data_IF_717484327867
#
_entry.id   IF_717484327867
#
_cell.length_a   1.000
_cell.length_b   1.000
_cell.length_c   1.000
_cell.angle_alpha   90.00
_cell.angle_beta   90.00
_cell.angle_gamma   90.00
#
_symmetry.space_group_name_H-M   'P 1'
#
loop_
_entity.id
_entity.type
_entity.pdbx_description
1 polymer ?
#
# COMPACT_ATOMS: atom_id res chain seq x y z
N UNK A 1 34.07 61.58 -52.98
CA UNK A 1 34.01 59.91 -53.20
C UNK A 1 34.57 58.82 -53.09
N UNK A 2 34.45 58.35 -51.82
CA UNK A 2 34.50 57.33 -51.51
C UNK A 2 34.83 55.76 -52.24
N UNK A 3 36.06 55.52 -50.70
CA UNK A 3 36.57 53.79 -51.45
C UNK A 3 34.96 53.18 -51.16
N UNK A 4 34.90 51.69 -52.17
CA UNK A 4 33.79 50.82 -50.91
C UNK A 4 35.08 49.70 -50.65
N UNK A 5 34.45 49.48 -49.46
CA UNK A 5 35.35 48.60 -48.92
C UNK A 5 34.59 46.89 -48.61
N UNK A 6 34.93 45.97 -48.67
CA UNK A 6 34.81 44.32 -48.72
C UNK A 6 33.67 44.01 -47.32
N UNK A 7 33.02 43.12 -47.07
CA UNK A 7 32.54 42.73 -45.81
C UNK A 7 31.93 41.22 -45.87
N UNK A 8 32.17 39.77 -45.41
CA UNK A 8 32.37 39.01 -45.81
C UNK A 8 30.79 38.39 -45.33
N UNK A 9 30.56 37.11 -45.98
CA UNK A 9 28.86 36.63 -45.84
C UNK A 9 29.46 35.76 -44.77
N UNK A 10 28.67 35.95 -43.49
CA UNK A 10 28.90 34.70 -42.20
C UNK A 10 27.53 34.35 -42.10
N UNK A 11 26.89 32.55 -42.38
CA UNK A 11 26.02 32.25 -42.26
C UNK A 11 25.53 31.71 -41.15
N UNK A 12 24.46 33.10 -40.19
CA UNK A 12 24.48 32.93 -38.99
C UNK A 12 22.89 32.25 -39.01
N UNK A 13 22.82 30.69 -38.41
CA UNK A 13 21.96 30.30 -37.75
C UNK A 13 21.06 30.45 -36.99
N UNK A 14 19.90 30.49 -36.88
CA UNK A 14 18.97 31.42 -35.61
C UNK A 14 19.19 30.21 -34.39
N UNK A 15 19.70 31.00 -33.42
CA UNK A 15 19.86 30.04 -32.02
C UNK A 15 18.38 30.33 -31.61
N UNK A 16 17.93 29.30 -31.76
CA UNK A 16 16.51 29.25 -31.26
C UNK A 16 16.73 29.06 -29.78
N UNK A 17 16.36 29.87 -29.15
CA UNK A 17 16.31 29.99 -27.85
C UNK A 17 15.33 29.04 -27.01
N UNK A 18 15.54 27.87 -26.56
CA UNK A 18 14.69 27.19 -25.93
C UNK A 18 14.04 27.77 -25.09
N UNK A 19 12.78 27.97 -25.30
CA UNK A 19 11.63 28.74 -23.92
C UNK A 19 11.77 27.54 -22.86
N UNK A 20 12.58 27.67 -21.78
CA UNK A 20 11.99 26.70 -20.87
C UNK A 20 10.85 26.57 -20.35
N UNK A 21 10.40 25.30 -20.40
CA UNK A 21 8.40 24.97 -20.04
C UNK A 21 8.51 25.77 -18.58
N UNK A 22 7.51 26.23 -18.72
CA UNK A 22 6.70 26.74 -17.43
C UNK A 22 6.21 25.29 -16.57
N UNK A 23 6.66 25.23 -15.13
CA UNK A 23 6.34 24.42 -14.46
C UNK A 23 4.66 24.34 -14.65
N UNK A 24 4.13 22.95 -14.55
CA UNK A 24 2.33 22.98 -14.64
C UNK A 24 2.08 24.17 -13.40
N UNK A 25 0.39 24.49 -13.65
CA UNK A 25 0.05 25.24 -12.61
C UNK A 25 -0.25 24.67 -11.42
N UNK A 26 -0.11 24.18 -10.53
CA UNK A 26 -0.91 23.78 -8.85
C UNK A 26 -1.94 23.80 -9.11
N UNK A 27 -2.32 22.45 -9.09
CA UNK A 27 -3.97 21.94 -9.05
C UNK A 27 -4.75 22.95 -8.55
N UNK A 28 -4.47 22.67 -6.89
CA UNK A 28 -5.29 23.63 -5.81
C UNK A 28 -4.25 24.23 -4.87
N UNK A 29 -3.82 25.36 -4.16
CA UNK A 29 -3.34 25.96 -3.21
C UNK A 29 -2.80 25.03 -2.09
N UNK A 30 -4.17 24.48 -1.60
CA UNK A 30 -4.28 23.94 -0.27
C UNK A 30 -5.35 22.46 -0.32
N UNK A 31 -4.08 21.17 -0.80
CA UNK A 31 -4.45 20.29 -0.81
C UNK A 31 -3.28 19.03 -0.23
N UNK A 32 -3.91 17.78 0.01
CA UNK A 32 -3.26 16.86 0.96
C UNK A 32 -2.19 16.57 0.38
N UNK A 33 -0.78 16.42 0.34
CA UNK A 33 0.31 16.11 -0.40
C UNK A 33 0.67 14.56 -0.01
N UNK A 34 -0.03 14.13 1.14
CA UNK A 34 0.52 12.43 1.50
C UNK A 34 -1.05 12.08 1.14
N UNK A 35 -0.52 10.66 0.47
CA UNK A 35 -2.18 9.70 0.64
C UNK A 35 -1.81 8.53 1.36
N UNK A 36 -2.12 8.10 2.49
CA UNK A 36 -1.88 7.13 3.36
C UNK A 36 -3.16 6.02 3.09
N UNK A 37 -2.70 4.56 2.80
CA UNK A 37 -3.40 3.43 2.52
C UNK A 37 -3.66 2.77 3.89
N UNK A 38 -4.75 3.24 4.64
CA UNK A 38 -4.96 2.03 5.78
C UNK A 38 -5.78 0.80 5.56
N UNK A 39 -5.03 0.07 6.01
CA UNK A 39 -5.54 -1.75 5.55
C UNK A 39 -4.43 -2.17 6.45
N UNK A 40 -5.26 -3.80 6.77
CA UNK A 40 -4.75 -5.31 7.27
C UNK A 40 -4.17 -5.71 5.87
N UNK A 41 -2.87 -6.29 5.89
CA UNK A 41 -2.07 -7.21 5.05
C UNK A 41 -3.25 -7.67 4.35
N UNK A 42 -2.65 -8.14 3.09
CA UNK A 42 -3.65 -8.69 1.76
C UNK A 42 -5.05 -8.13 0.99
N UNK A 43 -5.82 -6.77 1.74
CA UNK A 43 -6.60 -6.05 1.03
C UNK A 43 -6.36 -5.40 0.11
N UNK A 44 -5.30 -5.68 -0.59
CA UNK A 44 -4.88 -5.49 -2.39
C UNK A 44 -4.35 -4.09 -2.34
N UNK A 45 -3.46 -3.15 -1.49
CA UNK A 45 -3.04 -2.26 -1.53
C UNK A 45 -2.01 -2.50 -2.04
N UNK A 46 -1.37 -4.12 -2.75
CA UNK A 46 -0.21 -3.83 -3.30
C UNK A 46 -0.67 -3.48 -4.89
N UNK A 47 -2.08 -4.30 -5.31
CA UNK A 47 -2.50 -3.69 -6.55
C UNK A 47 -2.97 -1.99 -6.67
N UNK A 48 -3.78 -1.46 -5.61
CA UNK A 48 -4.50 -0.16 -5.47
C UNK A 48 -3.43 0.78 -5.49
N UNK A 49 -2.29 0.99 -5.19
CA UNK A 49 -0.89 1.89 -4.36
C UNK A 49 -0.12 1.10 -5.77
N UNK A 50 -0.44 0.30 -6.37
CA UNK A 50 0.47 -0.02 -7.34
C UNK A 50 0.16 0.62 -8.97
N UNK A 51 -1.22 0.64 -8.85
CA UNK A 51 -1.90 1.22 -9.95
C UNK A 51 -2.43 3.09 -9.96
N UNK A 52 -2.06 3.35 -8.66
CA UNK A 52 -1.88 4.77 -8.61
C UNK A 52 -0.10 5.23 -8.91
N UNK A 53 0.34 4.74 -8.69
CA UNK A 53 1.89 4.79 -9.37
C UNK A 53 1.65 4.47 -11.13
N UNK A 54 1.37 5.09 -11.17
CA UNK A 54 1.23 5.51 -12.79
C UNK A 54 0.62 6.44 -13.41
N UNK A 55 0.35 7.37 -12.18
CA UNK A 55 0.15 8.99 -12.38
C UNK A 55 1.32 10.03 -12.54
N UNK A 56 2.08 10.51 -13.02
CA UNK A 56 2.75 11.01 -13.07
C UNK A 56 3.73 11.99 -11.94
N UNK A 57 2.84 12.58 -10.37
CA UNK A 57 2.85 13.25 -9.64
C UNK A 57 3.16 11.93 -8.61
N UNK A 58 2.77 10.48 -8.49
CA UNK A 58 2.21 10.30 -7.08
C UNK A 58 3.42 8.77 -7.27
N UNK A 59 4.06 8.97 -5.76
CA UNK A 59 5.28 8.14 -5.91
C UNK A 59 5.33 7.33 -4.79
N UNK A 60 4.78 6.12 -4.91
CA UNK A 60 4.02 4.67 -4.34
C UNK A 60 5.48 3.59 -3.66
N UNK A 61 5.43 3.74 -2.19
CA UNK A 61 6.61 3.81 -1.38
C UNK A 61 5.96 1.65 -1.17
N UNK A 62 4.82 1.45 -1.19
CA UNK A 62 3.85 0.11 -0.69
C UNK A 62 4.32 0.40 0.59
N UNK A 63 4.69 -0.66 1.31
CA UNK A 63 5.24 -0.83 2.58
C UNK A 63 6.09 0.08 3.42
N UNK A 64 6.53 1.03 3.73
CA UNK A 64 7.89 2.09 4.08
C UNK A 64 8.63 1.18 5.33
N UNK A 65 7.84 0.17 6.13
CA UNK A 65 8.29 -0.58 7.26
C UNK A 65 7.70 -1.74 6.83
N UNK A 66 8.28 -3.33 7.57
CA UNK A 66 8.19 -3.94 7.76
C UNK A 66 8.32 -4.76 9.43
N UNK A 67 7.64 -6.03 9.19
CA UNK A 67 7.00 -6.22 10.94
C UNK A 67 8.46 -6.79 11.81
N UNK A 68 9.20 -7.53 10.58
CA UNK A 68 10.54 -8.19 10.93
C UNK A 68 11.71 -7.34 10.65
N UNK A 69 11.80 -6.23 10.40
CA UNK A 69 13.01 -5.04 10.77
C UNK A 69 12.97 -3.97 10.69
N UNK A 70 12.05 -3.08 10.57
CA UNK A 70 11.52 -2.04 10.90
C UNK A 70 9.77 -1.72 11.20
N UNK A 71 9.78 -1.22 12.54
CA UNK A 71 8.09 -1.11 12.53
C UNK A 71 8.04 0.37 13.20
N UNK A 72 7.11 1.21 13.04
CA UNK A 72 7.04 2.60 13.65
C UNK A 72 6.79 2.49 15.13
N UNK A 73 6.13 1.66 15.82
CA UNK A 73 6.51 1.59 17.27
C UNK A 73 6.09 0.31 18.05
N UNK A 74 6.45 0.12 19.24
CA UNK A 74 6.18 -1.39 20.08
C UNK A 74 6.17 -0.69 21.61
N UNK A 75 5.01 -1.67 22.12
CA UNK A 75 4.80 -1.55 23.36
C UNK A 75 5.03 -2.80 24.79
N UNK A 76 5.76 -2.42 25.80
CA UNK A 76 6.65 -3.26 26.61
C UNK A 76 5.46 -3.83 26.94
N UNK A 77 5.37 -5.30 26.48
CA UNK A 77 4.06 -6.26 27.37
C UNK A 77 5.34 -7.48 27.92
N UNK A 78 4.56 -7.36 29.16
CA UNK A 78 4.94 -8.55 30.39
C UNK A 78 4.93 -9.80 30.04
N UNK A 79 3.60 -9.93 29.05
CA UNK A 79 3.29 -11.53 28.85
C UNK A 79 4.04 -12.31 27.52
N UNK A 80 4.74 -11.25 27.00
CA UNK A 80 5.59 -11.50 25.73
C UNK A 80 7.05 -11.76 26.23
N UNK A 81 7.44 -12.11 27.43
CA UNK A 81 8.33 -12.44 27.75
C UNK A 81 9.52 -13.32 27.13
N UNK A 82 10.78 -12.89 26.05
CA UNK A 82 11.57 -14.13 25.63
C UNK A 82 11.49 -14.26 24.62
N UNK A 83 10.29 -13.64 23.60
CA UNK A 83 9.96 -14.25 22.49
C UNK A 83 10.76 -12.98 21.44
N UNK A 84 11.17 -13.44 20.08
CA UNK A 84 11.58 -12.61 19.37
C UNK A 84 10.78 -11.28 18.48
N UNK A 85 9.66 -11.36 18.74
CA UNK A 85 8.50 -10.79 18.69
C UNK A 85 8.14 -9.35 19.97
N UNK A 86 9.06 -9.18 20.56
CA UNK A 86 9.64 -7.95 21.71
C UNK A 86 10.84 -8.01 21.45
N UNK A 87 11.61 -8.10 19.97
CA UNK A 87 12.57 -6.71 19.89
C UNK A 87 12.46 -5.53 19.83
N UNK A 88 12.65 -4.27 20.68
CA UNK A 88 12.14 -3.26 20.25
C UNK A 88 13.43 -2.62 19.99
N UNK A 89 14.40 -3.68 19.17
CA UNK A 89 15.58 -2.91 17.90
C UNK A 89 14.91 -2.76 16.81
N UNK A 90 13.59 -3.52 16.54
CA UNK A 90 12.75 -3.44 15.38
C UNK A 90 11.78 -1.77 15.41
N UNK A 91 11.39 -1.58 16.81
CA UNK A 91 10.82 -0.12 16.43
C UNK A 91 11.33 1.40 16.40
N UNK A 92 11.22 1.93 15.89
CA UNK A 92 11.65 3.57 16.06
C UNK A 92 11.20 4.40 17.13
N UNK A 93 10.12 4.08 17.83
CA UNK A 93 9.36 4.90 19.18
C UNK A 93 9.00 3.44 19.74
N UNK A 94 9.40 3.80 21.32
CA UNK A 94 8.22 2.99 22.47
C UNK A 94 7.05 3.79 22.36
N UNK A 95 5.98 3.14 22.37
CA UNK A 95 4.85 3.24 22.22
C UNK A 95 4.23 3.51 23.59
N UNK A 96 4.92 3.20 24.83
CA UNK A 96 4.20 3.79 25.75
C UNK A 96 4.74 5.01 26.65
N UNK A 97 5.86 5.65 26.20
CA UNK A 97 6.69 6.93 26.64
C UNK A 97 6.76 7.39 25.22
N UNK A 98 6.70 7.18 23.92
CA UNK A 98 6.62 8.11 22.82
C UNK A 98 8.39 8.42 22.80
N UNK A 99 9.54 7.06 23.13
CA UNK A 99 10.72 8.02 23.51
C UNK A 99 11.48 7.29 21.95
N UNK A 100 12.12 8.20 21.27
CA UNK A 100 12.48 7.03 20.06
C UNK A 100 13.75 6.55 20.46
N UNK A 101 13.59 5.22 20.66
CA UNK A 101 14.68 3.92 20.12
C UNK A 101 15.52 3.84 19.32
N UNK A 102 15.59 4.39 18.02
CA UNK A 102 15.95 3.85 16.58
C UNK A 102 15.91 5.60 15.58
N UNK A 103 16.79 5.85 15.29
CA UNK A 103 17.09 6.68 14.09
C UNK A 103 17.29 6.20 13.05
N UNK A 104 16.89 5.27 12.13
CA UNK A 104 16.50 4.70 11.38
C UNK A 104 15.45 3.46 10.34
N UNK A 105 15.45 3.35 8.95
CA UNK A 105 14.29 2.37 8.42
C UNK A 105 14.96 2.19 7.27
N UNK A 106 15.59 0.98 7.00
CA UNK A 106 16.15 0.54 5.87
C UNK A 106 15.35 -0.03 5.06
N UNK A 107 13.76 -0.54 5.35
CA UNK A 107 12.75 -0.39 4.49
C UNK A 107 12.32 0.34 3.44
N UNK A 108 12.46 1.66 4.26
CA UNK A 108 12.11 3.03 3.60
C UNK A 108 13.46 3.15 2.38
N UNK A 109 14.59 2.97 2.56
CA UNK A 109 15.58 2.82 1.82
C UNK A 109 15.09 2.45 0.68
N UNK A 110 15.11 0.99 0.76
CA UNK A 110 14.63 -0.27 -0.02
C UNK A 110 13.28 0.25 -0.92
N UNK A 111 12.30 0.84 -0.61
CA UNK A 111 11.33 1.41 -1.28
C UNK A 111 11.61 2.78 -2.00
N UNK A 112 12.45 3.43 -1.75
CA UNK A 112 12.90 4.58 -1.76
C UNK A 112 13.86 4.22 -3.12
N UNK A 113 14.65 3.10 -3.58
CA UNK A 113 15.60 2.78 -4.46
C UNK A 113 14.71 2.30 -5.42
N UNK A 114 13.47 1.09 -5.82
CA UNK A 114 12.91 1.09 -6.51
C UNK A 114 11.64 2.28 -7.18
N UNK A 115 11.93 3.71 -6.72
CA UNK A 115 11.63 4.85 -7.34
C UNK A 115 12.36 5.49 -8.13
N UNK A 116 13.31 4.95 -7.90
CA UNK A 116 14.50 5.32 -9.17
C UNK A 116 14.19 4.92 -10.94
N UNK A 117 13.31 3.87 -10.70
CA UNK A 117 12.79 3.22 -12.12
C UNK A 117 11.76 4.41 -12.18
N UNK A 118 10.61 5.03 -11.60
CA UNK A 118 9.71 5.59 -11.93
C UNK A 118 9.58 6.97 -12.81
N UNK A 119 11.12 7.09 -12.35
CA UNK A 119 11.60 8.76 -13.60
C UNK A 119 11.62 8.34 -14.77
N UNK A 120 10.32 8.31 -15.80
CA UNK A 120 10.53 8.25 -17.29
C UNK A 120 10.28 9.47 -17.41
N UNK A 121 11.76 10.39 -17.46
CA UNK A 121 11.49 11.86 -17.85
C UNK A 121 11.99 11.90 -19.43
N UNK A 122 11.66 12.58 -20.24
CA UNK A 122 12.10 13.38 -21.20
C UNK A 122 10.81 14.11 -21.70
N UNK A 123 10.25 14.99 -21.35
CA UNK A 123 9.31 16.06 -21.96
C UNK A 123 7.73 15.64 -21.93
N UNK A 124 6.97 16.45 -22.28
CA UNK A 124 5.42 16.60 -21.92
C UNK A 124 5.08 15.61 -22.60
N UNK A 125 3.78 14.38 -22.56
CA UNK A 125 2.60 13.94 -22.66
C UNK A 125 1.53 14.96 -23.21
N UNK A 126 0.79 15.08 -23.98
CA UNK A 126 -0.81 15.37 -24.04
C UNK A 126 -1.55 14.63 -24.27
N UNK A 127 -3.43 14.95 -24.27
CA UNK A 127 -3.84 14.13 -24.54
C UNK A 127 -5.11 15.04 -25.47
N UNK A 128 -6.06 14.48 -26.07
CA UNK A 128 -7.10 15.27 -26.67
C UNK A 128 -5.89 15.98 -28.25
N UNK A 129 -5.39 15.64 -28.76
CA UNK A 129 -4.85 16.20 -29.95
C UNK A 129 -3.96 17.57 -29.99
N UNK A 130 -3.00 17.24 -29.00
CA UNK A 130 -2.03 18.39 -28.76
C UNK A 130 -0.67 17.77 -28.11
N UNK A 131 0.23 18.00 -27.71
CA UNK A 131 1.92 17.38 -28.32
C UNK A 131 2.52 16.61 -27.24
N UNK A 132 2.14 15.42 -27.12
CA UNK A 132 3.11 14.16 -26.81
C UNK A 132 4.53 14.08 -28.41
N UNK A 133 5.63 14.25 -28.10
CA UNK A 133 6.46 13.72 -26.72
C UNK A 133 6.23 12.69 -26.03
N UNK A 134 7.63 11.82 -26.03
CA UNK A 134 7.93 10.52 -24.79
C UNK A 134 8.89 9.83 -25.35
N UNK A 135 10.19 9.56 -24.66
CA UNK A 135 10.27 9.30 -23.23
C UNK A 135 11.59 9.17 -22.84
N UNK A 136 12.23 9.39 -21.97
CA UNK A 136 13.42 8.81 -21.27
C UNK A 136 13.46 7.74 -19.85
N UNK A 137 14.73 7.78 -19.47
CA UNK A 137 15.14 7.25 -18.29
C UNK A 137 16.24 8.39 -17.60
N UNK A 138 16.16 9.58 -16.82
CA UNK A 138 16.24 10.23 -15.81
C UNK A 138 16.46 9.65 -14.88
N UNK A 139 17.26 8.58 -14.14
CA UNK A 139 16.95 8.63 -12.35
C UNK A 139 17.48 9.67 -11.45
N UNK A 140 15.83 9.50 -11.02
CA UNK A 140 15.97 10.69 -10.06
C UNK A 140 16.39 9.95 -8.65
N UNK A 141 17.25 10.84 -7.87
CA UNK A 141 18.31 10.28 -7.32
C UNK A 141 17.33 10.09 -5.72
N UNK A 142 16.24 8.95 -5.44
CA UNK A 142 15.41 9.57 -4.85
C UNK A 142 15.70 8.82 -3.24
N UNK A 143 16.30 10.03 -2.47
CA UNK A 143 16.44 10.08 -0.86
C UNK A 143 16.24 9.17 -0.25
N UNK A 144 16.12 8.17 -0.05
CA UNK A 144 15.93 6.82 1.04
C UNK A 144 15.53 7.37 2.76
N UNK A 145 15.99 6.33 3.56
CA UNK A 145 16.19 7.04 4.91
C UNK A 145 17.38 8.01 5.43
N UNK A 146 17.07 8.48 6.08
CA UNK A 146 17.87 9.82 6.59
C UNK A 146 17.88 10.66 7.84
N UNK A 147 18.89 10.84 8.69
CA UNK A 147 18.72 11.84 9.94
C UNK A 147 18.01 12.36 10.02
N UNK A 148 17.41 13.32 8.55
CA UNK A 148 16.54 14.41 8.72
C UNK A 148 14.90 14.07 8.68
N UNK A 149 14.74 13.00 8.79
CA UNK A 149 13.60 12.37 9.21
C UNK A 149 13.18 12.61 10.82
N UNK A 150 14.39 11.95 11.49
CA UNK A 150 14.40 11.72 13.17
C UNK A 150 14.46 12.86 13.85
N UNK A 151 15.44 14.06 13.29
CA UNK A 151 16.06 15.36 13.98
C UNK A 151 14.77 15.87 14.20
N UNK A 152 14.69 15.72 15.38
CA UNK A 152 13.45 16.57 16.57
C UNK A 152 12.17 16.07 15.89
N UNK A 153 11.70 14.89 15.39
CA UNK A 153 10.47 14.18 15.28
C UNK A 153 9.99 13.76 17.08
N UNK A 154 8.97 14.31 17.04
CA UNK A 154 7.64 13.65 18.03
C UNK A 154 7.29 12.79 17.77
N UNK A 155 6.68 11.65 18.76
CA UNK A 155 6.40 10.68 18.55
C UNK A 155 4.80 10.92 17.76
N UNK A 156 4.98 11.01 16.75
CA UNK A 156 3.90 11.96 15.61
C UNK A 156 4.53 10.83 14.05
N UNK A 157 3.16 10.02 13.65
CA UNK A 157 3.17 9.87 12.87
C UNK A 157 3.02 10.26 11.28
N UNK A 158 2.12 11.11 11.51
CA UNK A 158 1.51 12.24 10.17
C UNK A 158 2.95 13.33 10.17
N UNK A 159 4.10 13.74 10.96
CA UNK A 159 4.85 14.61 11.14
C UNK A 159 6.11 13.63 10.24
N UNK A 160 5.93 12.17 10.78
CA UNK A 160 6.93 11.43 10.22
C UNK A 160 6.58 11.37 8.27
N UNK A 161 5.45 10.81 8.32
CA UNK A 161 4.93 10.98 6.68
C UNK A 161 5.22 12.19 5.69
N UNK A 162 4.94 13.41 6.49
CA UNK A 162 5.29 14.33 5.63
C UNK A 162 6.59 14.68 5.35
N UNK A 163 7.58 14.13 6.85
CA UNK A 163 9.18 14.34 6.38
C UNK A 163 9.55 13.27 5.09
N UNK A 164 8.84 12.59 5.10
CA UNK A 164 9.28 11.12 3.98
C UNK A 164 8.99 12.14 2.49
N UNK A 165 7.70 12.06 2.43
CA UNK A 165 7.08 13.36 1.30
C UNK A 165 8.14 14.63 1.27
N UNK A 166 8.33 15.32 2.11
CA UNK A 166 9.04 15.68 1.42
C UNK A 166 10.63 15.46 1.14
N UNK A 167 11.31 14.56 1.69
CA UNK A 167 12.68 14.42 1.05
C UNK A 167 12.40 13.34 -0.43
N UNK A 168 11.61 13.03 -0.30
CA UNK A 168 11.54 12.20 -1.73
C UNK A 168 11.12 13.30 -3.08
N UNK A 169 10.32 13.83 -2.35
CA UNK A 169 9.85 15.14 -3.51
C UNK A 169 10.49 15.59 -3.78
N UNK A 170 11.59 16.21 -3.24
CA UNK A 170 12.76 17.18 -3.01
C UNK A 170 13.54 17.30 -4.18
N UNK A 171 13.64 16.02 -5.04
CA UNK A 171 14.61 15.14 -5.96
C UNK A 171 13.80 15.39 -7.66
N UNK A 172 12.76 15.73 -7.68
CA UNK A 172 11.52 16.02 -8.57
C UNK A 172 11.48 16.80 -9.47
N UNK A 173 11.47 16.90 -10.42
CA UNK A 173 12.12 18.12 -11.24
C UNK A 173 10.34 18.85 -11.88
N UNK A 174 10.25 19.76 -11.86
CA UNK A 174 9.11 21.02 -11.73
C UNK A 174 8.50 20.51 -13.12
N UNK A 175 9.27 20.44 -13.84
CA UNK A 175 8.74 19.83 -15.22
C UNK A 175 7.87 18.33 -15.96
N UNK A 176 8.47 17.57 -14.75
CA UNK A 176 7.36 16.14 -14.29
C UNK A 176 6.90 16.70 -13.41
N UNK A 177 6.22 17.08 -12.42
CA UNK A 177 5.78 17.43 -11.47
C UNK A 177 5.61 18.51 -10.75
N UNK A 178 4.84 19.32 -10.25
CA UNK A 178 5.18 20.45 -9.80
C UNK A 178 5.14 20.37 -8.04
N UNK A 179 6.12 21.04 -7.76
CA UNK A 179 6.48 20.47 -6.19
C UNK A 179 5.42 20.77 -5.10
N UNK A 180 4.14 21.56 -5.55
CA UNK A 180 3.29 21.35 -4.30
C UNK A 180 2.20 19.99 -5.25
N UNK A 181 1.75 20.00 -6.40
CA UNK A 181 1.62 18.33 -6.82
C UNK A 181 1.92 17.18 -6.67
N UNK A 182 3.44 17.19 -6.15
CA UNK A 182 4.05 15.88 -5.85
C UNK A 182 3.77 15.23 -4.65
N UNK A 183 3.40 13.46 -4.74
CA UNK A 183 2.26 12.99 -3.59
C UNK A 183 3.26 11.68 -3.34
N UNK A 184 3.41 11.50 -2.14
CA UNK A 184 3.80 9.88 -1.61
C UNK A 184 2.91 9.49 -1.74
N UNK A 185 2.75 8.28 -1.88
CA UNK A 185 1.77 7.26 -1.17
C UNK A 185 2.88 6.37 -0.50
N UNK A 186 1.78 5.29 0.84
CA UNK A 186 2.24 4.44 1.22
C UNK A 186 0.90 3.70 2.16
N UNK A 187 1.33 2.82 2.21
CA UNK A 187 0.28 1.69 3.13
C UNK A 187 0.84 1.97 5.05
N UNK A 188 -0.49 1.98 5.42
CA UNK A 188 -0.37 1.80 7.14
C UNK A 188 -1.15 1.01 7.50
N UNK A 189 -0.17 -0.13 8.21
CA UNK A 189 -0.95 -0.86 8.69
C UNK A 189 -0.57 -1.68 10.06
N UNK A 190 -1.61 -2.21 11.32
CA UNK A 190 -1.39 -2.85 12.18
C UNK A 190 0.05 -3.54 12.86
N UNK A 191 0.18 -3.93 11.87
CA UNK A 191 1.70 -4.51 12.42
C UNK A 191 2.33 -3.47 12.28
N UNK A 192 3.11 -2.39 12.21
CA UNK A 192 3.51 -1.36 11.97
C UNK A 192 3.19 -0.89 13.51
N UNK A 193 2.23 -1.05 14.10
CA UNK A 193 2.64 -1.13 15.54
C UNK A 193 2.49 -2.05 16.60
N UNK A 194 3.29 -3.35 15.95
CA UNK A 194 3.25 -4.48 16.65
C UNK A 194 1.47 -5.17 16.84
N UNK A 195 0.90 -5.20 16.17
CA UNK A 195 -0.37 -5.66 16.53
C UNK A 195 -0.11 -6.69 14.86
N UNK A 196 -0.39 -8.38 14.78
CA UNK A 196 -0.60 -9.11 14.06
C UNK A 196 -2.09 -9.40 13.86
N UNK A 197 -2.57 -8.95 12.41
CA UNK A 197 -3.80 -9.00 12.12
C UNK A 197 -4.10 -10.33 11.23
N UNK A 198 -3.68 -11.84 11.69
CA UNK A 198 -3.61 -12.43 10.70
C UNK A 198 -4.92 -13.65 10.37
N UNK A 199 -5.74 -13.08 11.58
CA UNK A 199 -6.83 -13.90 11.42
C UNK A 199 -7.03 -15.72 12.38
N UNK A 200 -7.69 -16.09 11.68
CA UNK A 200 -8.19 -17.64 11.89
C UNK A 200 -8.30 -19.13 10.89
N UNK A 201 -7.81 -20.19 10.79
CA UNK A 201 -7.12 -20.99 9.68
C UNK A 201 -8.40 -22.05 9.61
N UNK A 202 -8.56 -22.48 10.77
CA UNK A 202 -10.03 -23.54 11.37
C UNK A 202 -10.57 -23.46 12.41
N UNK A 203 -11.68 -23.71 12.46
CA UNK A 203 -12.38 -23.70 13.91
C UNK A 203 -12.34 -24.48 14.92
N UNK A 204 -11.16 -25.15 15.18
CA UNK A 204 -9.88 -25.51 16.16
C UNK A 204 -9.43 -25.46 16.53
N UNK A 205 -8.81 -24.07 15.64
CA UNK A 205 -7.16 -23.48 15.79
C UNK A 205 -7.42 -22.81 17.76
N UNK A 206 -6.28 -23.15 18.03
CA UNK A 206 -5.99 -22.98 19.69
C UNK A 206 -6.60 -21.46 19.54
N UNK A 207 -7.22 -20.45 20.82
CA UNK A 207 -7.46 -18.95 20.50
C UNK A 207 -5.89 -18.63 20.99
N UNK A 208 -5.93 -16.81 20.28
CA UNK A 208 -4.75 -17.01 20.56
C UNK A 208 -3.49 -16.66 21.81
N UNK A 209 -2.45 -16.38 21.52
CA UNK A 209 -1.96 -16.35 23.21
C UNK A 209 -2.30 -15.34 24.21
N UNK A 210 -2.31 -15.49 25.43
CA UNK A 210 -1.98 -14.27 26.09
C UNK A 210 -0.75 -12.82 25.87
N UNK A 211 0.07 -13.64 25.21
CA UNK A 211 1.24 -12.60 24.59
C UNK A 211 0.09 -11.92 23.37
N UNK A 212 -0.45 -12.52 22.86
CA UNK A 212 -0.50 -12.07 21.43
C UNK A 212 -1.90 -10.86 21.60
N UNK A 213 -2.68 -11.38 22.39
CA UNK A 213 -3.93 -10.42 23.03
C UNK A 213 -3.53 -9.61 23.77
N UNK A 214 -2.35 -9.40 24.89
CA UNK A 214 -2.40 -8.48 25.42
C UNK A 214 -1.50 -7.34 24.38
N UNK A 215 -0.52 -7.83 23.81
CA UNK A 215 0.02 -6.85 22.53
C UNK A 215 -1.10 -5.91 21.69
N UNK A 216 -2.07 -6.49 21.23
CA UNK A 216 -3.27 -6.34 20.20
C UNK A 216 -3.97 -5.38 21.28
N UNK A 217 -4.22 -5.26 22.75
CA UNK A 217 -5.20 -4.54 23.22
C UNK A 217 -4.26 -3.31 23.67
N UNK A 218 -2.66 -3.45 23.51
CA UNK A 218 -2.17 -2.14 23.74
C UNK A 218 -1.54 -1.36 22.72
N UNK A 219 -1.34 -2.44 21.73
CA UNK A 219 -0.80 -1.89 20.17
C UNK A 219 -1.83 -0.94 19.64
N UNK A 220 -3.50 -1.37 20.09
CA UNK A 220 -4.39 -0.52 19.39
C UNK A 220 -4.59 1.39 20.55
N UNK A 221 -3.83 1.45 21.29
CA UNK A 221 -3.26 2.58 21.33
C UNK A 221 -2.46 3.68 20.51
N UNK A 222 -1.56 2.97 20.37
CA UNK A 222 -0.51 3.28 18.64
C UNK A 222 -1.04 3.84 17.69
N UNK A 223 -2.38 2.74 17.68
CA UNK A 223 -2.58 2.76 15.88
C UNK A 223 -3.36 3.81 16.42
N UNK A 224 -4.41 4.17 17.35
CA UNK A 224 -5.30 5.66 17.01
C UNK A 224 -4.45 6.41 17.07
N UNK A 225 -3.45 6.69 18.27
CA UNK A 225 -2.40 8.24 18.18
C UNK A 225 -2.02 8.20 16.60
N UNK A 226 -1.29 7.12 15.58
CA UNK A 226 -0.66 7.36 14.22
C UNK A 226 -1.90 7.79 13.80
N UNK A 227 -3.81 6.90 13.40
CA UNK A 227 -4.52 7.78 13.10
C UNK A 227 -4.82 9.01 12.99
N UNK A 228 -5.06 9.71 14.48
CA UNK A 228 -5.31 10.91 14.67
C UNK A 228 -3.80 12.05 14.88
N UNK A 229 -2.95 11.05 14.92
CA UNK A 229 -1.88 12.64 14.00
C UNK A 229 -1.90 12.36 12.42
N UNK A 230 -2.11 11.61 11.70
CA UNK A 230 -2.42 11.95 9.99
C UNK A 230 -3.96 12.79 10.09
N UNK A 231 -4.93 12.14 10.46
CA UNK A 231 -5.99 13.03 10.26
C UNK A 231 -5.96 14.63 11.09
N UNK A 232 -5.23 14.91 11.94
CA UNK A 232 -5.05 16.22 12.43
C UNK A 232 -4.19 16.80 11.22
N UNK A 233 -3.16 16.73 10.52
CA UNK A 233 -2.59 16.92 9.45
C UNK A 233 -2.79 17.05 8.38
N UNK A 234 -3.13 18.51 8.31
CA UNK A 234 -3.59 19.06 6.54
C UNK A 234 -2.62 18.42 5.61
N UNK A 235 -1.75 18.11 5.59
CA UNK A 235 -0.81 17.92 4.29
C UNK A 235 -1.22 16.50 3.98
N UNK A 236 -2.12 15.35 4.75
CA UNK A 236 -2.29 13.98 4.71
C UNK A 236 -3.81 14.03 4.42
N UNK A 237 -3.88 13.30 3.91
CA UNK A 237 -5.09 12.34 3.43
C UNK A 237 -5.21 10.70 2.97
N UNK A 238 -6.17 10.08 3.71
CA UNK A 238 -6.31 8.75 4.44
C UNK A 238 -7.25 8.05 4.00
N UNK A 239 -7.68 6.85 3.33
CA UNK A 239 -8.47 6.36 3.46
C UNK A 239 -8.30 4.84 3.95
N UNK A 240 -9.54 4.07 4.37
CA UNK A 240 -9.33 3.02 4.57
C UNK A 240 -9.53 1.98 3.41
N UNK A 241 -8.91 0.52 3.21
CA UNK A 241 -9.32 -0.15 1.75
C UNK A 241 -9.23 -1.42 2.73
N UNK A 242 -10.71 -1.78 2.45
CA UNK A 242 -11.20 -3.16 2.96
C UNK A 242 -11.24 -4.39 2.14
N UNK A 243 -11.24 -5.17 2.04
CA UNK A 243 -11.80 -6.48 1.52
C UNK A 243 -12.95 -7.31 2.08
N UNK A 244 -13.75 -8.44 1.44
CA UNK A 244 -14.32 -9.73 1.89
C UNK A 244 -12.99 -10.09 3.01
N UNK A 245 -13.40 -10.52 4.42
CA UNK A 245 -11.97 -10.85 5.17
C UNK A 245 -11.88 -12.14 5.37
N UNK A 246 -12.76 -13.02 4.99
CA UNK A 246 -12.46 -14.72 4.49
C UNK A 246 -11.47 -14.48 3.37
N UNK A 247 -11.49 -13.72 2.59
CA UNK A 247 -10.40 -13.81 1.21
C UNK A 247 -9.48 -13.17 1.77
N UNK A 248 -9.37 -11.94 2.46
CA UNK A 248 -8.10 -11.67 3.27
C UNK A 248 -7.41 -12.87 3.52
N UNK A 249 -8.48 -13.32 4.58
CA UNK A 249 -7.19 -14.14 5.55
C UNK A 249 -6.76 -15.16 4.74
N UNK A 250 -7.38 -15.60 3.71
CA UNK A 250 -7.23 -16.83 2.72
C UNK A 250 -5.79 -16.45 1.75
N UNK A 251 -5.78 -15.34 1.56
CA UNK A 251 -4.88 -14.81 1.34
C UNK A 251 -3.19 -14.55 1.57
N UNK A 252 -3.68 -13.98 2.52
CA UNK A 252 -2.58 -14.10 4.29
C UNK A 252 -2.33 -15.78 4.53
N UNK A 253 -3.03 -16.63 4.52
CA UNK A 253 -2.46 -18.15 5.00
C UNK A 253 -2.04 -18.90 3.52
N UNK A 254 -2.28 -18.15 2.04
CA UNK A 254 -1.58 -18.80 0.89
C UNK A 254 -0.56 -18.34 1.27
N UNK A 255 0.09 -17.21 1.53
CA UNK A 255 1.49 -16.31 1.70
C UNK A 255 2.39 -17.21 2.52
N UNK A 256 1.80 -17.33 4.01
CA UNK A 256 2.52 -17.15 5.86
C UNK A 256 2.15 -18.43 5.99
N UNK A 257 0.85 -19.11 6.02
CA UNK A 257 0.66 -20.41 6.22
C UNK A 257 2.13 -21.79 6.53
N UNK A 258 2.25 -22.92 7.41
CA UNK A 258 3.13 -23.49 7.16
C UNK A 258 2.55 -24.35 5.71
N UNK A 259 3.39 -25.61 5.66
CA UNK A 259 3.27 -26.76 4.53
C UNK A 259 2.39 -27.76 5.72
N UNK A 260 0.93 -28.18 5.14
CA UNK A 260 0.60 -29.36 5.39
C UNK A 260 -0.93 -28.39 6.45
N UNK A 261 -0.41 -27.18 6.48
CA UNK A 261 -1.87 -26.71 7.70
C UNK A 261 -2.90 -26.33 6.58
N UNK A 262 -4.30 -26.33 7.00
CA UNK A 262 -5.66 -26.26 6.08
C UNK A 262 -6.42 -24.75 6.70
N UNK A 263 -7.11 -24.22 5.60
CA UNK A 263 -8.05 -23.30 6.32
C UNK A 263 -9.42 -23.79 5.70
N UNK A 264 -10.32 -23.08 6.52
CA UNK A 264 -12.07 -23.73 6.25
C UNK A 264 -12.47 -22.50 5.67
N UNK A 265 -12.82 -22.31 4.43
CA UNK A 265 -13.51 -21.32 3.71
C UNK A 265 -14.99 -21.03 4.51
N UNK A 266 -15.69 -21.51 5.11
CA UNK A 266 -16.76 -21.73 5.60
C UNK A 266 -17.25 -21.12 7.22
N UNK A 267 -16.25 -20.99 7.56
CA UNK A 267 -15.90 -20.05 9.23
C UNK A 267 -16.52 -18.24 8.38
N UNK A 268 -17.60 -17.93 9.20
CA UNK A 268 -17.63 -16.33 9.25
C UNK A 268 -16.71 -16.01 9.89
N UNK A 269 -16.05 -14.56 9.21
CA UNK A 269 -14.70 -14.19 9.82
C UNK A 269 -15.63 -12.83 9.61
N UNK A 270 -15.24 -11.61 11.01
CA UNK A 270 -15.36 -10.30 11.21
C UNK A 270 -13.90 -9.24 10.96
N UNK A 271 -14.25 -8.37 10.27
CA UNK A 271 -12.97 -7.47 10.07
C UNK A 271 -12.23 -7.31 11.39
N UNK A 272 -10.68 -6.86 11.20
CA UNK A 272 -10.02 -6.77 12.59
C UNK A 272 -10.23 -5.53 13.49
N UNK A 273 -10.33 -5.59 14.59
CA UNK A 273 -11.18 -4.46 15.45
C UNK A 273 -9.88 -2.97 15.54
N UNK A 274 -8.78 -2.91 14.44
CA UNK A 274 -7.90 -2.57 13.66
C UNK A 274 -8.52 -1.53 12.43
N UNK A 275 -9.21 -2.55 11.60
CA UNK A 275 -9.73 -2.06 10.66
C UNK A 275 -10.97 -1.38 10.98
N UNK A 276 -11.92 -1.52 12.02
CA UNK A 276 -12.76 -1.13 12.12
C UNK A 276 -12.82 -0.02 13.14
N UNK A 277 -11.36 0.66 13.83
CA UNK A 277 -11.13 1.71 14.52
C UNK A 277 -10.76 2.58 12.94
N UNK A 278 -10.20 1.96 11.96
CA UNK A 278 -10.16 2.72 10.80
C UNK A 278 -10.84 3.60 9.84
N UNK A 279 -12.09 2.80 10.10
CA UNK A 279 -13.18 3.12 9.48
C UNK A 279 -13.60 4.91 9.70
N UNK A 280 -14.36 5.32 9.08
CA UNK A 280 -14.36 7.03 8.87
C UNK A 280 -15.48 7.24 9.95
N UNK A 281 -15.11 7.78 11.03
CA UNK A 281 -14.33 9.43 10.59
C UNK A 281 -12.91 9.32 10.91
N UNK A 282 -12.53 8.46 11.22
CA UNK A 282 -10.95 8.39 11.66
C UNK A 282 -10.31 8.40 10.36
N UNK A 283 -10.54 7.89 9.40
CA UNK A 283 -9.87 8.33 7.84
C UNK A 283 -11.27 9.14 7.33
N UNK A 284 -10.36 9.68 5.58
CA UNK A 284 -11.09 10.75 5.55
C UNK A 284 -11.83 9.96 4.17
N UNK A 285 -11.72 8.70 3.88
CA UNK A 285 -12.94 7.98 2.91
C UNK A 285 -12.64 6.68 2.75
N UNK A 286 -13.29 5.76 2.26
CA UNK A 286 -13.35 4.22 2.42
C UNK A 286 -13.67 3.58 0.74
N UNK A 287 -13.09 2.49 1.27
CA UNK A 287 -12.64 1.69 -0.20
C UNK A 287 -13.22 0.13 0.15
N UNK A 288 -13.82 -0.54 -0.82
CA UNK A 288 -13.72 -2.35 -0.71
C UNK A 288 -12.92 -2.57 -2.18
N UNK A 289 -11.90 -3.11 -2.03
CA UNK A 289 -10.83 -3.38 -2.99
C UNK A 289 -11.89 -4.52 -3.96
N UNK A 290 -12.86 -5.43 -3.29
CA UNK A 290 -13.39 -6.31 -4.12
C UNK A 290 -14.59 -5.53 -5.61
N UNK A 291 -14.96 -4.47 -4.94
CA UNK A 291 -15.49 -3.71 -5.97
C UNK A 291 -14.69 -2.75 -7.01
N UNK A 292 -13.83 -2.28 -6.55
CA UNK A 292 -12.61 -1.65 -7.11
C UNK A 292 -12.27 -2.21 -8.13
N UNK A 293 -12.13 -3.31 -8.35
CA UNK A 293 -11.89 -4.82 -8.93
C UNK A 293 -12.64 -5.31 -10.12
N UNK A 294 -14.20 -4.80 -9.23
CA UNK A 294 -15.01 -5.77 -9.97
C UNK A 294 -15.26 -5.25 -11.94
N UNK A 295 -14.94 -4.47 -12.24
CA UNK A 295 -15.18 -3.65 -13.50
C UNK A 295 -13.77 -2.88 -13.66
N UNK A 296 -13.55 -2.17 -14.68
CA UNK A 296 -12.72 -1.20 -15.62
C UNK A 296 -12.84 0.21 -14.76
N UNK A 297 -14.58 0.04 -14.84
CA UNK A 297 -15.21 1.39 -14.13
C UNK A 297 -15.31 1.23 -12.72
N UNK A 298 -15.35 0.52 -12.09
CA UNK A 298 -14.95 0.62 -10.47
C UNK A 298 -13.38 0.78 -10.34
N UNK A 299 -12.52 0.43 -11.17
CA UNK A 299 -11.23 0.81 -11.19
C UNK A 299 -10.84 2.15 -11.54
N UNK A 300 -11.72 2.30 -12.05
CA UNK A 300 -11.46 4.09 -12.90
C UNK A 300 -12.11 4.68 -11.41
N UNK A 301 -13.42 4.36 -10.74
CA UNK A 301 -14.05 5.34 -9.81
C UNK A 301 -12.59 5.21 -8.87
N UNK A 302 -12.60 4.39 -7.92
CA UNK A 302 -11.56 4.22 -7.04
C UNK A 302 -10.03 4.77 -7.04
N UNK A 303 -10.08 5.12 -8.60
CA UNK A 303 -8.56 5.91 -8.60
C UNK A 303 -9.02 7.32 -8.41
N UNK A 304 -10.03 7.60 -9.30
CA UNK A 304 -10.51 8.84 -9.11
C UNK A 304 -10.93 9.80 -8.02
N UNK A 305 -11.33 8.62 -7.15
CA UNK A 305 -11.72 9.32 -5.25
C UNK A 305 -10.41 9.39 -4.68
N UNK A 306 -9.35 8.24 -5.05
CA UNK A 306 -8.41 8.50 -3.89
C UNK A 306 -7.58 9.36 -4.86
N UNK A 307 -7.72 10.23 -5.67
CA UNK A 307 -7.07 10.78 -6.50
C UNK A 307 -6.97 12.65 -5.51
N UNK A 308 -8.47 12.39 -5.89
CA UNK A 308 -9.56 14.03 -5.33
C UNK A 308 -9.18 14.16 -3.98
N UNK A 309 -8.64 13.07 -3.30
CA UNK A 309 -8.59 13.42 -1.77
C UNK A 309 -6.81 14.31 -1.44
N UNK A 310 -6.00 13.97 -2.85
CA UNK A 310 -4.69 14.55 -3.06
C UNK A 310 -5.24 15.83 -4.11
N UNK A 311 -6.42 16.25 -4.54
CA UNK A 311 -6.04 17.34 -5.49
C UNK A 311 -5.85 16.79 -7.21
N UNK A 312 -5.45 15.08 -7.24
CA UNK A 312 -5.45 15.14 -8.07
C UNK A 312 -6.67 14.42 -9.21
N UNK A 313 -5.81 14.02 -10.44
CA UNK A 313 -6.75 13.64 -11.50
C UNK A 313 -6.42 12.36 -12.32
N UNK A 314 -7.17 11.50 -12.46
CA UNK A 314 -6.88 9.90 -13.70
C UNK A 314 -6.49 10.51 -14.68
N UNK A 315 -6.66 11.90 -15.33
CA UNK A 315 -6.26 12.13 -16.86
C UNK A 315 -4.98 11.75 -17.07
N UNK A 316 -4.00 12.02 -16.37
CA UNK A 316 -2.83 12.08 -16.45
C UNK A 316 -2.13 10.59 -16.77
N UNK A 317 -3.02 9.56 -15.87
CA UNK A 317 -2.56 8.29 -16.16
C UNK A 317 -3.01 7.47 -17.68
N UNK A 318 -3.88 8.27 -18.58
CA UNK A 318 -4.43 7.57 -19.64
C UNK A 318 -5.31 6.37 -19.57
N UNK A 319 -5.51 5.61 -18.54
CA UNK A 319 -5.99 4.35 -18.33
C UNK A 319 -5.12 3.33 -17.49
N UNK A 320 -4.27 3.22 -17.23
CA UNK A 320 -2.54 2.87 -17.13
C UNK A 320 -3.42 2.36 -15.80
N UNK A 321 -4.00 2.84 -14.75
CA UNK A 321 -4.29 2.01 -13.45
C UNK A 321 -5.22 1.21 -13.43
N UNK A 322 -6.28 1.32 -14.45
CA UNK A 322 -7.22 0.95 -14.30
C UNK A 322 -7.09 -0.52 -15.28
N UNK A 323 -6.27 -0.72 -16.00
CA UNK A 323 -5.71 -1.86 -16.25
C UNK A 323 -4.63 -2.63 -15.43
N UNK A 324 -3.59 -2.18 -14.76
CA UNK A 324 -3.08 -2.54 -13.48
C UNK A 324 -4.13 -3.13 -12.26
N UNK A 325 -5.09 -2.40 -11.92
CA UNK A 325 -6.07 -3.10 -11.38
C UNK A 325 -6.96 -4.67 -11.78
N UNK A 326 -7.41 -4.15 -12.30
CA UNK A 326 -7.86 -5.37 -13.70
C UNK A 326 -7.33 -6.54 -14.56
N UNK A 327 -5.78 -5.91 -13.93
CA UNK A 327 -5.12 -7.49 -14.44
C UNK A 327 -5.51 -7.30 -16.02
N UNK A 328 -5.65 -6.55 -16.92
CA UNK A 328 -5.08 -6.55 -18.06
C UNK A 328 -3.58 -6.68 -19.01
N UNK A 329 -2.59 -6.51 -17.82
CA UNK A 329 -1.37 -6.87 -18.43
C UNK A 329 -1.48 -8.37 -17.93
N UNK A 330 -0.90 -9.02 -18.90
CA UNK A 330 -1.18 -10.43 -19.34
C UNK A 330 -0.48 -12.18 -18.18
N UNK A 331 -0.03 -11.08 -17.05
CA UNK A 331 1.66 -11.65 -16.12
C UNK A 331 0.06 -11.67 -14.94
N UNK A 332 -0.31 -11.37 -14.53
CA UNK A 332 -1.52 -11.30 -13.22
C UNK A 332 -2.29 -12.68 -13.02
N UNK A 333 -1.85 -13.60 -13.90
CA UNK A 333 -3.06 -14.82 -13.61
C UNK A 333 -2.98 -15.36 -12.18
N UNK A 334 -1.80 -15.99 -11.55
CA UNK A 334 -1.59 -16.39 -10.54
C UNK A 334 -2.24 -16.45 -9.39
N UNK A 335 -2.36 -14.65 -9.37
CA UNK A 335 -2.62 -14.03 -8.36
C UNK A 335 -4.00 -13.89 -8.35
N UNK A 336 -4.65 -13.59 -9.46
CA UNK A 336 -6.14 -13.31 -9.25
C UNK A 336 -6.62 -14.59 -9.38
N UNK A 337 -6.24 -16.02 -9.63
CA UNK A 337 -6.60 -17.26 -8.79
C UNK A 337 -6.93 -17.75 -7.66
N UNK A 338 -5.55 -16.90 -7.06
CA UNK A 338 -4.97 -17.20 -5.66
C UNK A 338 -6.45 -16.85 -4.72
N UNK A 339 -6.70 -15.59 -4.97
CA UNK A 339 -7.76 -15.44 -3.75
C UNK A 339 -9.25 -15.60 -4.05
N UNK A 340 -9.75 -15.93 -5.07
CA UNK A 340 -10.79 -16.60 -5.88
C UNK A 340 -11.54 -17.76 -4.77
N UNK A 341 -10.60 -18.78 -4.43
CA UNK A 341 -10.74 -20.18 -4.06
C UNK A 341 -11.93 -20.37 -3.09
N UNK A 342 -11.85 -19.59 -2.37
CA UNK A 342 -12.83 -19.31 -1.02
C UNK A 342 -14.40 -18.56 -1.80
N UNK A 343 -13.95 -17.76 -3.05
CA UNK A 343 -15.45 -17.38 -3.34
C UNK A 343 -16.33 -18.54 -4.39
N UNK A 344 -15.36 -19.38 -4.72
CA UNK A 344 -16.08 -20.50 -6.20
C UNK A 344 -16.54 -21.77 -5.51
N UNK A 345 -15.43 -22.24 -3.86
CA UNK A 345 -16.19 -22.82 -2.73
C UNK A 345 -16.23 -22.39 -1.32
N UNK A 346 -17.08 -21.80 -0.90
CA UNK A 346 -17.37 -21.44 0.12
C UNK A 346 -18.08 -22.35 1.24
N UNK A 347 -17.23 -23.87 0.66
CA UNK A 347 -17.28 -25.36 1.70
C UNK A 347 -16.00 -25.87 1.52
N UNK A 348 -15.06 -25.25 0.87
CA UNK A 348 -13.63 -26.01 0.89
C UNK A 348 -13.19 -26.09 2.32
N UNK A 349 -12.40 -27.02 2.42
CA UNK A 349 -10.89 -27.06 3.29
C UNK A 349 -9.89 -27.46 2.43
N UNK A 350 -9.18 -26.42 2.18
CA UNK A 350 -7.83 -25.61 1.49
C UNK A 350 -6.90 -26.11 2.37
N UNK A 351 -5.90 -27.43 1.67
CA UNK A 351 -4.59 -27.59 2.57
C UNK A 351 -3.86 -26.79 1.62
N UNK A 352 -2.48 -26.56 2.10
CA UNK A 352 -1.09 -25.91 1.63
C UNK A 352 -0.01 -26.92 1.17
N UNK A 353 0.07 -26.98 0.42
CA UNK A 353 1.06 -28.09 -0.68
C UNK A 353 2.88 -27.26 -0.08
N UNK A 354 3.58 -28.42 -0.17
CA UNK A 354 5.41 -28.28 -0.51
C UNK A 354 5.75 -27.29 -1.53
N UNK A 355 4.51 -27.26 -2.98
CA UNK A 355 4.65 -26.86 -4.19
C UNK A 355 4.34 -25.04 -3.78
N UNK A 356 3.66 -24.74 -2.27
CA UNK A 356 2.83 -23.73 -2.30
C UNK A 356 1.49 -23.44 -2.88
N UNK A 357 0.98 -24.65 -3.75
CA UNK A 357 0.01 -25.14 -4.65
C UNK A 357 -1.37 -25.02 -3.33
N UNK A 358 -2.35 -24.32 -3.03
CA UNK A 358 -3.66 -24.89 -2.49
C UNK A 358 -4.60 -25.78 -2.77
N UNK A 359 -4.31 -26.85 -2.75
CA UNK A 359 -5.66 -28.15 -2.50
C UNK A 359 -6.94 -28.35 -2.21
N UNK A 360 -8.16 -28.25 -2.81
CA UNK A 360 -9.63 -28.50 -1.67
C UNK A 360 -8.93 -30.30 -1.11
N UNK A 361 -9.29 -30.29 -0.11
CA UNK A 361 -9.31 -31.45 0.57
C UNK A 361 -10.14 -32.36 1.51
N UNK A 362 -11.31 -31.13 1.51
CA UNK A 362 -12.58 -31.48 1.76
C UNK A 362 -13.74 -30.68 1.66
N UNK A 363 -15.14 -31.27 1.16
CA UNK A 363 -16.07 -30.42 1.03
C UNK A 363 -16.95 -30.49 2.20
N UNK A 364 -17.39 -29.93 2.68
CA UNK A 364 -18.28 -30.32 4.42
C UNK A 364 -19.63 -30.86 4.30
N UNK A 365 -20.22 -30.52 3.18
CA UNK A 365 -21.41 -31.45 2.67
C UNK A 365 -20.86 -32.91 2.88
N UNK A 366 -19.87 -33.71 2.56
CA UNK A 366 -19.61 -34.93 2.95
C UNK A 366 -20.16 -35.41 4.16
N UNK A 367 -19.62 -34.43 5.48
CA UNK A 367 -19.69 -34.91 6.73
C UNK A 367 -21.42 -35.21 7.27
N UNK A 368 -22.08 -34.49 6.69
CA UNK A 368 -23.60 -34.77 7.13
C UNK A 368 -24.36 -35.61 6.61
N UNK A 369 -24.08 -36.37 5.42
CA UNK A 369 -24.65 -37.56 4.51
C UNK A 369 -24.27 -39.01 5.76
N UNK A 370 -23.53 -38.96 6.46
CA UNK A 370 -22.65 -39.99 6.74
C UNK A 370 -23.20 -41.32 8.32
N UNK A 371 -23.99 -39.69 8.77
CA UNK A 371 -24.57 -40.21 9.87
C UNK A 371 -26.14 -40.96 10.06
N UNK A 372 -26.61 -40.87 9.24
CA UNK A 372 -28.10 -41.81 8.58
C UNK A 372 -28.22 -42.82 7.37
N UNK A 373 -27.33 -44.15 7.66
CA UNK A 373 -27.85 -45.48 7.68
C UNK A 373 -26.95 -46.97 8.03
N UNK A 374 -26.79 -46.58 9.14
CA UNK A 374 -26.08 -48.15 9.58
C UNK A 374 -27.31 -48.67 10.86
N UNK A 375 -28.61 -49.05 10.75
CA UNK A 375 -29.23 -49.90 10.82
C UNK A 375 -28.82 -51.84 10.96
N UNK A 376 -28.05 -51.82 11.53
CA UNK A 376 -27.58 -53.08 11.50
C UNK A 376 -29.03 -53.96 11.21
N UNK A 377 -29.50 -55.57 10.56
CA UNK A 377 -30.36 -56.02 11.07
C UNK A 377 -29.97 -57.00 12.43
N UNK A 378 -30.68 -57.05 13.10
CA UNK A 378 -31.05 -58.17 13.91
C UNK A 378 -31.06 -59.64 13.50
N UNK A 379 -29.91 -60.36 14.27
CA UNK A 379 -29.69 -61.90 14.06
C UNK A 379 -30.88 -63.00 14.48
N UNK A 380 -31.05 -63.74 13.61
CA UNK A 380 -31.97 -64.99 14.17
C UNK A 380 -32.00 -65.46 15.39
#
# INVERSE_FOLDING_TARGET
>A
MLLAALSSVTLGLPTNVVNAAQAPAPLRPDHAQVLVIIADHASGTTEFGGALNTHPCVFNLAEPFAAKDTIWAMNDVAECTGLAETDQSTAIFNADTGAMIKSSNPVLTTRAALLTSHAAIHGTMFINNERVLKRGVAHIDVAGDSQVLYAGLPYDFGEYAVRIRDQICKNVPADVCAPADCVVTFNMMPSFVNAPTYGQNMKDDAPDSLCVTKKNELAMNAWKQALESMKSNPKIATFSLTRNERDRQFAVFQANGPVGAQFDCSIAREPSAFLEVAHYPSTDDQMVIDDCLASAAGADQCLADALDLVGLSTESMGGKGTLKMTGADLEKSVQAFSVTKCQSDPNAIYQKMESGEMVNVASSLAAGAAQQNFAFPAPP
#
